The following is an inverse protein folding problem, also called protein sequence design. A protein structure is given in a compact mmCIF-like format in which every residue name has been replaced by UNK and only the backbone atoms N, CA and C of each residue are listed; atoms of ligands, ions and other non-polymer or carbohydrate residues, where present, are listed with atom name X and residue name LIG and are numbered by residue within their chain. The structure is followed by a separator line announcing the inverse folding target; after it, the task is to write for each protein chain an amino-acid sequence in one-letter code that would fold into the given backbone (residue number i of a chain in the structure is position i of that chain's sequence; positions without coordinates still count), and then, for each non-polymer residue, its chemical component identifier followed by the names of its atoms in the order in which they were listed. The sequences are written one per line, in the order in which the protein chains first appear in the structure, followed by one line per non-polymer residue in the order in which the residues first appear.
data_IF_201616069257
#
_entry.id   IF_201616069257
#
_cell.length_a   1.000
_cell.length_b   1.000
_cell.length_c   1.000
_cell.angle_alpha   90.00
_cell.angle_beta   90.00
_cell.angle_gamma   90.00
#
_symmetry.space_group_name_H-M   'P 1'
#
loop_
_entity.id
_entity.type
_entity.pdbx_description
1 polymer ?
#
# COMPACT_ATOMS: atom_id res chain seq x y z
N UNK A 1 20.73 2.86 -18.70
CA UNK A 1 19.68 3.00 -19.47
C UNK A 1 18.50 2.02 -19.18
N UNK A 2 18.67 0.88 -19.63
CA UNK A 2 18.09 0.08 -19.72
C UNK A 2 17.34 -0.46 -18.77
N UNK A 3 17.44 -0.92 -17.28
CA UNK A 3 17.37 -0.89 -16.33
C UNK A 3 16.56 -0.11 -15.98
N UNK A 4 16.13 0.88 -16.33
CA UNK A 4 15.17 2.22 -15.94
C UNK A 4 14.27 1.78 -16.33
N UNK A 5 13.87 0.85 -17.66
CA UNK A 5 12.72 0.13 -18.24
C UNK A 5 12.22 -0.95 -17.49
N UNK A 6 12.84 -1.84 -16.80
CA UNK A 6 12.80 -2.63 -16.17
C UNK A 6 11.55 -2.28 -14.92
N UNK A 7 12.34 -1.17 -14.22
CA UNK A 7 11.24 -0.42 -13.20
C UNK A 7 9.56 0.10 -13.68
N UNK A 8 10.11 0.52 -14.90
CA UNK A 8 8.77 0.93 -15.66
C UNK A 8 7.94 0.28 -16.19
N UNK A 9 8.22 -0.82 -16.51
CA UNK A 9 7.49 -2.35 -17.35
C UNK A 9 6.63 -2.92 -15.86
N UNK A 10 7.35 -2.74 -14.52
CA UNK A 10 6.67 -3.46 -13.34
C UNK A 10 5.46 -2.21 -12.86
N UNK A 11 5.99 -1.04 -13.10
CA UNK A 11 5.54 0.40 -12.47
C UNK A 11 3.60 0.40 -13.56
N UNK A 12 3.50 0.26 -14.63
CA UNK A 12 2.92 -0.26 -15.26
C UNK A 12 1.83 -0.70 -15.05
N UNK A 13 1.81 -2.11 -14.88
CA UNK A 13 0.94 -3.27 -14.51
C UNK A 13 0.32 -3.12 -12.77
N UNK A 14 1.12 -2.48 -12.28
CA UNK A 14 0.60 -2.20 -10.79
C UNK A 14 -0.27 -0.93 -10.68
N UNK A 15 -1.47 -1.67 -9.92
CA UNK A 15 -2.44 -0.40 -9.60
C UNK A 15 -2.11 0.27 -8.19
N UNK A 16 -2.16 1.67 -8.03
CA UNK A 16 -1.48 1.99 -6.65
C UNK A 16 -2.94 2.15 -5.94
N UNK A 17 -2.47 1.69 -4.33
CA UNK A 17 -3.32 2.01 -3.49
C UNK A 17 -3.02 3.13 -2.24
N UNK A 18 -4.23 4.42 -2.15
CA UNK A 18 -3.91 5.22 -1.97
C UNK A 18 -4.74 5.14 -0.25
N UNK A 19 -3.62 5.89 0.19
CA UNK A 19 -4.54 6.18 1.83
C UNK A 19 -5.62 7.25 1.59
N UNK A 20 -6.35 6.86 2.77
CA UNK A 20 -7.54 7.54 2.63
C UNK A 20 -7.72 8.33 4.18
N UNK A 21 -6.46 7.85 4.99
CA UNK A 21 -6.40 8.62 6.15
C UNK A 21 -5.28 9.35 6.44
N UNK A 22 -5.31 9.79 7.43
CA UNK A 22 -3.76 10.51 8.16
C UNK A 22 -3.34 10.07 9.19
N UNK A 23 -2.19 9.60 9.62
CA UNK A 23 -1.38 8.75 10.59
C UNK A 23 -0.27 8.13 10.70
N UNK A 24 -0.47 7.26 11.36
CA UNK A 24 1.00 6.65 11.58
C UNK A 24 1.21 5.36 11.49
N UNK A 25 1.69 4.52 10.09
CA UNK A 25 1.43 3.50 9.78
C UNK A 25 1.94 2.28 11.02
N UNK A 26 1.04 1.37 11.19
CA UNK A 26 1.18 0.49 12.84
C UNK A 26 1.99 -0.75 11.39
N UNK A 27 2.65 -1.92 12.21
CA UNK A 27 2.82 -3.54 11.82
C UNK A 27 2.03 -4.44 11.91
N UNK A 28 0.98 -3.62 12.60
CA UNK A 28 -0.10 -5.05 12.66
C UNK A 28 -1.11 -4.58 10.75
N UNK A 29 -0.85 -5.74 10.45
CA UNK A 29 -1.77 -5.97 9.07
C UNK A 29 -1.62 -5.45 7.94
N UNK A 30 0.26 -5.09 8.45
CA UNK A 30 0.50 -4.53 6.63
C UNK A 30 1.00 -5.61 5.94
N UNK A 31 0.95 -5.70 5.01
CA UNK A 31 1.71 -6.29 3.90
C UNK A 31 2.58 -6.31 3.16
N UNK A 32 3.11 -7.07 2.93
CA UNK A 32 4.80 -7.35 2.27
C UNK A 32 4.45 -7.17 1.16
N UNK A 33 5.77 -7.25 0.46
CA UNK A 33 5.71 -7.44 -1.29
C UNK A 33 5.40 -8.91 -1.17
N UNK A 34 5.18 -9.60 -2.71
CA UNK A 34 4.65 -10.49 -2.40
C UNK A 34 3.81 -11.69 -2.33
N UNK A 35 2.57 -10.33 -1.15
CA UNK A 35 1.60 -10.79 -0.56
C UNK A 35 -0.03 -10.86 -1.60
N UNK A 36 -0.52 -11.94 -1.43
CA UNK A 36 -1.52 -11.76 -2.26
C UNK A 36 -3.13 -11.08 -1.53
N UNK A 37 -3.79 -10.50 -2.23
CA UNK A 37 -4.70 -9.41 -1.59
C UNK A 37 -6.16 -9.57 -2.12
N UNK A 38 -6.84 -9.52 -1.59
CA UNK A 38 -8.18 -9.53 -2.40
C UNK A 38 -9.05 -8.51 -2.06
N UNK A 39 -9.67 -7.60 -2.78
CA UNK A 39 -10.42 -6.66 -3.12
C UNK A 39 -11.01 -6.37 -1.50
N UNK A 40 -10.94 -5.01 -1.25
CA UNK A 40 -11.61 -4.53 0.29
C UNK A 40 -10.76 -5.20 1.64
N UNK A 41 -9.45 -5.85 1.25
CA UNK A 41 -9.04 -6.39 2.22
C UNK A 41 -7.82 -5.23 2.56
N UNK A 42 -7.56 -5.03 3.68
CA UNK A 42 -7.10 -4.13 4.74
C UNK A 42 -6.00 -4.35 4.11
N UNK A 43 -4.97 -3.06 3.43
CA UNK A 43 -3.31 -3.21 3.12
C UNK A 43 -2.38 -2.97 4.13
N UNK A 44 -2.93 -0.97 4.75
CA UNK A 44 -2.54 -0.40 5.82
C UNK A 44 -3.26 -0.24 6.92
N UNK A 45 -3.23 -0.42 8.07
CA UNK A 45 -3.49 0.46 9.06
C UNK A 45 -2.66 1.52 9.77
N UNK A 46 -3.32 2.90 10.43
CA UNK A 46 -3.06 3.73 10.82
C UNK A 46 -3.51 3.80 12.29
N UNK A 47 -2.05 5.04 13.29
CA UNK A 47 -2.73 5.06 14.23
C UNK A 47 -3.22 6.57 14.51
N UNK A 48 -4.50 7.04 14.61
CA UNK A 48 -4.93 8.24 14.71
C UNK A 48 -5.31 8.35 15.79
N UNK A 49 -5.77 9.78 15.89
CA UNK A 49 -5.93 10.48 17.17
C UNK A 49 -7.59 10.08 17.46
N UNK A 50 -8.41 9.43 16.92
CA UNK A 50 -9.99 8.23 16.96
C UNK A 50 -9.13 6.45 17.40
N UNK A 51 -8.01 6.41 17.13
CA UNK A 51 -7.75 4.99 17.26
C UNK A 51 -6.98 4.60 15.88
N UNK A 52 -7.45 3.10 15.88
CA UNK A 52 -6.12 2.70 14.79
C UNK A 52 -7.80 2.41 13.88
N UNK A 53 -7.06 2.44 12.13
CA UNK A 53 -8.27 2.07 11.26
C UNK A 53 -7.30 2.35 10.17
N UNK A 54 -7.83 1.46 9.15
CA UNK A 54 -7.71 0.96 7.83
C UNK A 54 -7.61 2.25 6.87
N UNK A 55 -6.07 2.16 6.58
CA UNK A 55 -5.93 3.83 5.99
C UNK A 55 -5.93 2.97 4.41
N UNK A 56 -5.40 1.89 4.24
CA UNK A 56 -5.37 1.02 2.64
C UNK A 56 -6.38 0.30 2.97
N UNK A 57 -7.18 0.03 1.57
CA UNK A 57 -7.78 -1.31 1.38
C UNK A 57 -7.73 -1.64 -0.19
N UNK A 58 -7.12 -2.57 -0.61
CA UNK A 58 -6.92 -3.14 -1.92
C UNK A 58 -8.69 -2.78 -2.86
N UNK A 59 -7.90 -2.15 -3.89
CA UNK A 59 -9.22 -2.02 -4.73
C UNK A 59 -9.56 -3.02 -5.73
N UNK A 60 -8.25 -3.97 -5.62
CA UNK A 60 -9.02 -5.05 -7.12
C UNK A 60 -8.23 -6.49 -5.69
N UNK A 61 -8.30 -7.83 -6.85
CA UNK A 61 -7.93 -8.44 -6.48
C UNK A 61 -6.27 -8.69 -7.12
N UNK A 62 -4.86 -9.11 -6.47
CA UNK A 62 -3.57 -9.08 -7.08
C UNK A 62 -2.61 -9.54 -6.06
N UNK A 63 -1.90 -9.43 -6.65
CA UNK A 63 -0.66 -9.18 -5.60
C UNK A 63 0.26 -8.21 -5.16
N UNK A 64 0.45 -8.00 -4.05
CA UNK A 64 1.51 -6.69 -3.43
C UNK A 64 3.35 -6.75 -4.31
N UNK A 65 3.31 -5.55 -4.72
CA UNK A 65 4.77 -5.79 -5.82
C UNK A 65 5.80 -4.64 -5.07
N UNK A 66 5.16 -4.30 -4.51
CA UNK A 66 5.61 -2.91 -3.71
C UNK A 66 4.86 -2.09 -2.37
N UNK A 67 5.70 -2.05 -1.28
CA UNK A 67 5.19 -1.44 -0.16
C UNK A 67 5.89 0.34 -0.03
N UNK A 68 5.10 1.32 -0.01
CA UNK A 68 6.49 2.52 0.12
C UNK A 68 6.39 3.09 1.35
N UNK A 69 5.57 2.59 2.30
CA UNK A 69 5.38 3.14 3.98
C UNK A 69 5.81 1.79 4.63
N UNK A 70 6.54 2.28 5.93
CA UNK A 70 6.69 1.57 7.24
C UNK A 70 6.30 1.73 8.30
N UNK A 71 6.37 0.46 8.79
CA UNK A 71 5.69 0.55 10.72
C UNK A 71 6.13 1.59 11.00
N UNK A 72 5.83 3.10 11.55
CA UNK A 72 6.17 3.58 12.47
C UNK A 72 6.13 5.37 11.71
N UNK A 73 6.42 5.09 10.46
CA UNK A 73 5.89 6.07 9.27
C UNK A 73 4.69 6.91 9.13
N UNK A 74 5.13 8.08 8.75
CA UNK A 74 3.65 9.00 8.92
C UNK A 74 2.94 8.98 7.54
N UNK A 75 1.72 8.37 7.30
CA UNK A 75 0.93 8.10 6.05
C UNK A 75 0.13 9.81 5.95
N UNK A 76 -0.17 10.30 4.71
CA UNK A 76 -1.10 11.41 4.88
C UNK A 76 -2.15 10.89 3.69
N UNK A 77 -3.39 11.46 3.84
CA UNK A 77 -4.58 10.71 2.99
C UNK A 77 -3.78 11.63 1.37
N UNK A 78 -4.29 10.66 0.19
CA UNK A 78 -4.47 10.98 -0.68
C UNK A 78 -2.74 10.04 -0.98
N UNK A 79 -1.61 9.55 0.06
CA UNK A 79 -0.45 9.47 -0.56
C UNK A 79 -0.35 7.76 -0.98
N UNK A 80 0.39 7.66 -1.76
CA UNK A 80 0.20 6.18 -2.25
C UNK A 80 1.45 5.55 -0.93
N UNK A 81 0.88 4.25 -1.00
CA UNK A 81 1.05 3.46 0.75
C UNK A 81 1.58 2.04 -0.47
N UNK A 82 1.02 1.18 -1.32
CA UNK A 82 0.98 -0.03 -1.90
C UNK A 82 0.87 0.18 -3.38
N UNK A 83 1.38 -0.46 -4.31
CA UNK A 83 1.31 -1.13 -5.40
C UNK A 83 0.49 -2.38 -5.26
N UNK A 84 -0.36 -2.78 -6.18
CA UNK A 84 -0.94 -4.35 -6.01
C UNK A 84 -0.79 -4.47 -7.76
N UNK A 85 -0.23 -6.04 -8.16
CA UNK A 85 -0.11 -6.53 -9.60
C UNK A 85 -1.66 -7.12 -9.93
N UNK A 86 -2.86 -6.77 -10.45
CA UNK A 86 -3.86 -7.53 -10.74
C UNK A 86 -3.28 -8.90 -11.31
#
# INVERSE_FOLDING_TARGET
MVMAFSGLALAAGAVPQISSLTGVVVADGLVSPGEMVSEGQVLVKVNTIAGMAAAVRANCNGKVVSVSVSPGSSIKAGQVAVHVQP
#
